data_IF_903180923915
#
_entry.id   IF_903180923915
#
_cell.length_a   1.000
_cell.length_b   1.000
_cell.length_c   1.000
_cell.angle_alpha   90.00
_cell.angle_beta   90.00
_cell.angle_gamma   90.00
#
_symmetry.space_group_name_H-M   'P 1'
#
loop_
_entity.id
_entity.type
_entity.pdbx_description
1 polymer ?
#
# COMPACT_ATOMS: atom_id res chain seq x y z
N UNK A 1 -25.37 5.25 -4.07
CA UNK A 1 -25.01 3.84 -3.97
C UNK A 1 -24.14 3.87 -2.44
N UNK A 2 -24.82 3.19 -1.73
CA UNK A 2 -23.75 3.07 -0.34
C UNK A 2 -22.14 2.14 -0.40
N UNK A 3 -21.29 2.73 -0.72
CA UNK A 3 -19.69 2.00 -0.24
C UNK A 3 -19.53 1.91 1.36
N UNK A 4 -18.90 0.32 1.66
CA UNK A 4 -18.22 0.19 2.95
C UNK A 4 -16.34 0.12 2.43
N UNK A 5 -16.11 0.95 3.68
CA UNK A 5 -14.37 1.07 3.19
C UNK A 5 -13.80 0.79 4.77
N UNK A 6 -12.53 -0.10 4.45
CA UNK A 6 -11.83 -0.69 5.90
C UNK A 6 -10.38 0.30 5.39
N UNK A 7 -9.33 0.69 6.55
CA UNK A 7 -8.75 1.57 6.40
C UNK A 7 -8.45 3.03 5.59
N UNK A 8 -9.64 3.21 5.76
CA UNK A 8 -9.70 4.75 5.42
C UNK A 8 -9.04 6.05 6.31
N UNK A 9 -8.39 5.52 7.50
CA UNK A 9 -7.25 6.41 8.31
C UNK A 9 -5.65 6.25 7.61
N UNK A 10 -5.83 5.47 6.51
CA UNK A 10 -4.43 5.28 6.07
C UNK A 10 -4.38 5.77 4.22
N UNK A 11 -3.42 5.79 3.98
CA UNK A 11 -2.92 6.33 2.97
C UNK A 11 -3.02 6.78 1.54
N UNK A 12 -3.94 5.19 1.08
CA UNK A 12 -4.86 4.71 0.34
C UNK A 12 -6.18 5.24 0.33
N UNK A 13 -6.38 4.59 1.35
CA UNK A 13 -8.27 4.41 1.88
C UNK A 13 -8.32 5.98 2.42
N UNK A 14 -7.66 6.59 2.83
CA UNK A 14 -7.74 7.89 3.39
C UNK A 14 -8.59 8.81 1.70
N UNK A 15 -7.29 8.72 0.67
CA UNK A 15 -7.45 9.37 -1.08
C UNK A 15 -8.52 8.65 -1.56
N UNK A 16 -8.89 7.58 -1.04
CA UNK A 16 -10.08 6.99 -1.94
C UNK A 16 -11.32 6.84 -1.29
N UNK A 17 -11.69 7.11 -0.08
CA UNK A 17 -12.90 7.12 0.63
C UNK A 17 -12.61 8.99 0.21
N UNK A 18 -12.26 9.51 0.10
CA UNK A 18 -11.89 11.74 -0.52
C UNK A 18 -12.89 11.32 -1.97
N UNK A 19 -12.04 10.63 -2.39
CA UNK A 19 -12.79 10.35 -4.03
C UNK A 19 -13.60 10.00 -3.95
N UNK A 20 -14.48 9.11 -3.01
CA UNK A 20 -15.77 8.71 -2.89
C UNK A 20 -16.98 9.17 -3.03
N UNK A 21 -16.74 10.28 -1.73
CA UNK A 21 -17.28 11.23 -1.22
C UNK A 21 -17.73 12.14 -2.48
N UNK A 22 -16.66 12.86 -2.67
CA UNK A 22 -16.63 13.34 -4.37
C UNK A 22 -17.28 13.65 -5.08
N UNK A 23 -17.38 11.78 -5.30
CA UNK A 23 -18.21 11.08 -6.41
C UNK A 23 -19.70 10.72 -6.20
N UNK A 24 -19.90 11.23 -5.19
CA UNK A 24 -21.41 11.45 -4.45
C UNK A 24 -22.05 10.01 -4.19
N UNK A 25 -20.93 8.97 -3.54
CA UNK A 25 -20.99 8.24 -2.90
C UNK A 25 -21.43 8.28 -1.51
N UNK A 26 -22.26 6.93 -0.94
CA UNK A 26 -21.95 7.56 0.56
C UNK A 26 -21.51 5.96 1.06
N UNK A 27 -20.69 7.16 1.78
CA UNK A 27 -19.15 6.28 2.54
C UNK A 27 -19.66 5.76 3.76
N UNK A 28 -19.01 4.67 4.40
CA UNK A 28 -19.15 4.09 5.47
C UNK A 28 -17.97 3.67 6.01
N UNK A 29 -16.92 3.81 6.54
CA UNK A 29 -15.84 3.53 7.45
C UNK A 29 -15.60 2.97 8.59
N UNK A 30 -15.21 2.12 8.65
CA UNK A 30 -14.98 0.76 10.10
C UNK A 30 -13.20 1.71 10.10
N UNK A 31 -13.52 2.20 11.61
CA UNK A 31 -12.45 2.98 12.21
C UNK A 31 -12.42 2.04 13.65
N UNK A 32 -10.94 1.87 14.57
CA UNK A 32 -10.91 1.39 14.87
C UNK A 32 -10.73 2.48 16.06
N UNK A 33 -11.30 2.25 17.58
CA UNK A 33 -11.50 3.11 18.66
C UNK A 33 -10.37 4.44 18.74
N UNK A 34 -10.55 5.29 18.54
CA UNK A 34 -9.00 6.42 18.70
C UNK A 34 -9.20 7.19 17.00
N UNK A 35 -9.00 6.09 16.01
CA UNK A 35 -8.71 6.48 15.08
C UNK A 35 -9.41 7.42 14.47
N UNK A 36 -8.79 8.46 13.42
CA UNK A 36 -9.21 9.89 12.63
C UNK A 36 -8.64 9.73 11.46
N UNK A 37 -9.95 9.97 10.73
CA UNK A 37 -9.26 9.85 9.36
C UNK A 37 -9.34 11.34 8.74
N UNK A 38 -8.10 11.98 8.40
CA UNK A 38 -7.64 13.05 7.91
C UNK A 38 -7.40 13.42 6.97
N UNK A 39 -9.17 13.41 6.18
CA UNK A 39 -8.85 14.11 5.20
C UNK A 39 -9.86 15.49 4.60
N UNK A 40 -10.15 16.03 3.83
CA UNK A 40 -11.39 17.34 3.68
C UNK A 40 -12.84 16.30 3.62
N UNK A 41 -13.68 16.65 3.69
CA UNK A 41 -14.74 15.98 3.70
C UNK A 41 -15.21 14.92 4.59
N UNK A 42 -14.05 14.68 6.01
CA UNK A 42 -14.36 13.66 6.97
C UNK A 42 -16.13 13.80 7.49
N UNK A 43 -16.60 14.60 7.43
CA UNK A 43 -17.93 14.71 7.72
C UNK A 43 -19.32 14.34 7.28
N UNK A 44 -18.86 14.06 5.60
CA UNK A 44 -19.61 13.24 5.30
C UNK A 44 -19.64 11.81 5.03
N UNK A 45 -18.98 11.06 5.92
CA UNK A 45 -18.36 9.99 5.97
C UNK A 45 -19.13 9.31 7.33
N UNK A 46 -20.00 8.33 6.97
CA UNK A 46 -20.47 7.27 7.92
C UNK A 46 -19.37 6.71 9.03
N UNK A 47 -19.30 6.77 10.37
CA UNK A 47 -17.99 6.05 11.00
C UNK A 47 -18.50 5.22 11.88
N UNK A 48 -18.39 3.87 11.06
CA UNK A 48 -18.57 2.37 11.93
C UNK A 48 -17.63 2.13 12.90
N UNK A 49 -17.46 2.61 14.21
CA UNK A 49 -16.34 2.46 15.34
C UNK A 49 -16.42 0.43 15.80
N UNK A 50 -14.84 0.07 15.28
CA UNK A 50 -14.91 -1.52 15.32
C UNK A 50 -13.25 -1.53 14.37
N UNK A 51 -13.23 -3.14 14.66
CA UNK A 51 -12.33 -3.81 14.49
C UNK A 51 -11.93 -4.67 12.90
N UNK A 52 -11.33 -5.36 12.52
CA UNK A 52 -11.73 -5.95 11.55
C UNK A 52 -11.40 -7.43 12.02
N UNK A 53 -11.00 -7.49 12.93
CA UNK A 53 -11.17 -8.81 13.65
C UNK A 53 -12.48 -9.21 13.93
N UNK A 54 -13.12 -8.42 14.52
CA UNK A 54 -14.64 -8.86 14.70
C UNK A 54 -15.23 -9.04 13.39
N UNK A 55 -15.88 -10.04 13.68
CA UNK A 55 -16.46 -10.39 12.36
C UNK A 55 -18.07 -9.55 12.15
N UNK A 56 -19.09 -9.35 13.59
CA UNK A 56 -20.31 -8.90 13.77
C UNK A 56 -19.96 -7.27 13.15
N UNK A 57 -18.98 -6.72 14.11
CA UNK A 57 -19.05 -5.25 13.53
C UNK A 57 -18.88 -5.39 12.25
N UNK A 58 -18.03 -5.97 11.53
CA UNK A 58 -17.99 -5.86 10.32
C UNK A 58 -19.02 -6.32 9.48
N UNK A 59 -19.80 -7.37 9.94
CA UNK A 59 -20.92 -7.62 9.42
C UNK A 59 -21.55 -6.49 9.33
N UNK A 60 -22.53 -5.90 10.63
CA UNK A 60 -22.88 -4.69 11.10
C UNK A 60 -22.61 -3.82 10.17
N UNK A 61 -21.54 -3.71 9.68
CA UNK A 61 -20.49 -2.09 8.92
C UNK A 61 -20.98 -2.54 7.37
N UNK A 62 -20.93 -3.51 6.79
CA UNK A 62 -20.90 -3.96 5.24
C UNK A 62 -22.85 -4.16 5.00
N UNK A 63 -23.66 -4.16 6.05
CA UNK A 63 -25.37 -4.06 5.75
C UNK A 63 -25.28 -2.68 4.52
N UNK A 64 -26.47 -3.30 3.62
CA UNK A 64 -27.20 -2.03 2.78
C UNK A 64 -26.06 -1.65 2.13
N UNK A 65 -24.61 -2.10 1.90
CA UNK A 65 -23.66 -1.40 1.11
C UNK A 65 -23.38 -2.40 -0.21
N UNK A 66 -23.34 -2.11 -1.67
CA UNK A 66 -23.51 -2.64 -3.07
C UNK A 66 -21.60 -2.98 -2.62
N UNK A 67 -20.65 -2.07 -2.56
CA UNK A 67 -19.29 -2.29 -2.51
C UNK A 67 -18.60 -2.22 -1.38
N UNK A 68 -17.77 -3.12 -1.10
CA UNK A 68 -16.76 -2.90 0.03
C UNK A 68 -15.42 -2.32 -0.73
N UNK A 69 -14.41 -1.60 -0.09
CA UNK A 69 -13.04 -1.56 -0.35
C UNK A 69 -12.51 -2.06 0.86
N UNK A 70 -11.52 -3.10 0.88
CA UNK A 70 -10.67 -3.21 1.89
C UNK A 70 -9.59 -3.09 2.01
N UNK A 71 -8.86 -2.14 2.01
CA UNK A 71 -7.71 -1.36 2.39
C UNK A 71 -7.07 -1.65 3.47
N UNK A 72 -7.89 -1.58 5.08
CA UNK A 72 -7.34 -1.96 6.15
C UNK A 72 -6.05 -2.94 6.01
N UNK A 73 -4.49 -2.67 6.63
CA UNK A 73 -3.73 -4.03 6.91
C UNK A 73 -2.80 -3.16 8.04
N UNK A 74 -2.02 -3.96 8.54
CA UNK A 74 -0.78 -3.84 9.50
C UNK A 74 0.44 -3.48 8.72
N UNK A 75 0.72 -2.49 8.49
CA UNK A 75 1.84 -1.79 7.36
C UNK A 75 3.22 -1.29 8.40
N UNK A 76 3.72 -2.83 9.06
CA UNK A 76 5.14 -2.41 9.46
C UNK A 76 5.95 -3.46 8.86
N UNK A 77 7.26 -3.49 8.70
CA UNK A 77 8.55 -3.48 8.75
C UNK A 77 9.14 -4.56 10.13
N UNK A 78 8.94 -3.94 11.31
CA UNK A 78 9.25 -4.21 12.74
C UNK A 78 8.02 -4.04 13.33
N UNK A 79 7.74 -5.02 14.21
CA UNK A 79 6.75 -5.53 15.46
C UNK A 79 7.88 -6.33 16.56
N UNK A 80 7.53 -5.73 17.78
CA UNK A 80 6.91 -6.81 18.56
C UNK A 80 6.51 -8.39 18.63
N UNK A 81 5.40 -8.64 18.41
CA UNK A 81 4.87 -9.68 18.23
C UNK A 81 3.99 -9.62 16.52
N UNK A 82 5.44 -10.61 15.76
CA UNK A 82 4.76 -10.93 13.92
C UNK A 82 3.40 -11.26 14.30
N UNK A 83 3.23 -12.03 15.46
CA UNK A 83 1.16 -12.46 15.06
C UNK A 83 0.64 -11.87 14.75
N UNK A 84 0.55 -10.16 15.30
CA UNK A 84 -0.07 -9.28 15.25
C UNK A 84 -0.46 -8.76 13.46
N UNK A 85 0.12 -8.71 13.02
CA UNK A 85 0.36 -8.85 11.31
C UNK A 85 -0.05 -9.64 10.92
N UNK A 86 0.01 -11.05 11.17
CA UNK A 86 -1.09 -12.10 10.46
C UNK A 86 -2.20 -12.29 10.95
N UNK A 87 -2.86 -11.80 12.22
CA UNK A 87 -4.59 -11.59 12.77
C UNK A 87 -4.84 -10.44 11.67
N UNK A 88 -4.26 -9.55 11.70
CA UNK A 88 -4.58 -8.35 11.10
C UNK A 88 -4.62 -8.72 9.62
N UNK A 89 -3.91 -8.69 9.00
CA UNK A 89 -3.82 -9.19 7.68
C UNK A 89 -4.54 -10.14 7.19
N UNK A 90 -4.59 -11.44 7.75
CA UNK A 90 -4.69 -12.60 7.55
C UNK A 90 -6.19 -13.28 7.57
N UNK A 91 -6.60 -12.94 8.69
CA UNK A 91 -7.97 -13.14 9.47
C UNK A 91 -8.58 -11.80 9.22
N UNK A 92 -8.10 -10.77 9.68
CA UNK A 92 -9.18 -9.87 9.29
C UNK A 92 -9.49 -9.16 7.64
N UNK A 93 -8.85 -9.67 6.92
CA UNK A 93 -8.85 -9.94 5.51
C UNK A 93 -10.56 -10.93 5.39
N UNK A 94 -10.02 -11.98 5.89
CA UNK A 94 -10.88 -13.22 5.92
C UNK A 94 -12.34 -13.00 6.66
N UNK A 95 -12.40 -12.47 7.52
CA UNK A 95 -13.47 -11.54 8.24
C UNK A 95 -14.18 -10.59 7.22
N UNK A 96 -13.40 -9.77 6.79
CA UNK A 96 -14.04 -8.84 5.85
C UNK A 96 -14.47 -9.28 4.27
N UNK A 97 -13.96 -10.46 3.77
CA UNK A 97 -14.55 -11.54 2.82
C UNK A 97 -15.87 -12.05 3.18
N UNK A 98 -15.42 -12.92 4.87
CA UNK A 98 -16.80 -13.44 4.86
C UNK A 98 -18.11 -12.71 5.24
N UNK A 99 -17.82 -11.37 6.07
CA UNK A 99 -18.95 -10.67 6.03
C UNK A 99 -19.49 -10.10 4.65
N UNK A 100 -19.03 -9.94 3.96
CA UNK A 100 -19.42 -8.95 2.76
C UNK A 100 -20.20 -10.26 2.45
N UNK A 101 -19.64 -11.26 1.82
CA UNK A 101 -20.70 -12.36 1.46
C UNK A 101 -22.04 -12.90 2.23
N UNK A 102 -22.08 -12.83 3.17
CA UNK A 102 -23.02 -12.64 4.19
C UNK A 102 -24.25 -11.91 3.94
N UNK A 103 -23.72 -10.76 3.64
CA UNK A 103 -24.41 -9.46 3.61
C UNK A 103 -24.85 -9.20 2.42
N UNK A 104 -24.73 -10.11 0.99
CA UNK A 104 -25.05 -10.20 -0.43
C UNK A 104 -24.38 -8.82 -1.01
N UNK A 105 -22.90 -8.40 -0.47
CA UNK A 105 -22.18 -7.30 -1.38
C UNK A 105 -21.97 -7.99 -2.53
N UNK A 106 -22.41 -7.08 -3.89
CA UNK A 106 -22.33 -7.22 -5.21
C UNK A 106 -20.53 -6.85 -5.61
N UNK A 107 -19.61 -6.11 -5.10
CA UNK A 107 -18.61 -6.58 -5.54
C UNK A 107 -17.53 -5.91 -3.84
N UNK A 108 -16.26 -6.84 -3.95
CA UNK A 108 -15.31 -6.41 -3.07
C UNK A 108 -13.91 -5.91 -4.07
N UNK A 109 -13.65 -5.00 -3.80
CA UNK A 109 -11.99 -4.83 -3.78
C UNK A 109 -11.24 -4.89 -2.31
N UNK A 110 -9.96 -5.71 -3.26
CA UNK A 110 -9.26 -6.10 -1.78
C UNK A 110 -7.84 -5.68 -2.26
N UNK A 111 -7.03 -4.60 -1.17
CA UNK A 111 -6.13 -4.13 -1.76
C UNK A 111 -4.72 -4.89 -1.32
N UNK A 112 -3.81 -5.53 -2.16
CA UNK A 112 -3.27 -6.91 -1.90
C UNK A 112 -1.46 -5.52 -1.73
N UNK A 113 -1.04 -5.88 -2.45
CA UNK A 113 0.16 -5.00 -2.79
C UNK A 113 1.28 -5.75 -4.20
N UNK A 114 1.54 -4.78 -4.97
CA UNK A 114 2.72 -5.24 -5.67
C UNK A 114 3.73 -6.48 -5.24
N UNK A 115 4.28 -6.59 -4.00
CA UNK A 115 5.21 -7.36 -3.11
C UNK A 115 4.42 -8.78 -3.41
N UNK A 116 3.62 -9.34 -3.43
CA UNK A 116 2.84 -10.76 -4.19
C UNK A 116 3.32 -10.94 -5.09
N UNK A 117 3.67 -10.15 -6.45
CA UNK A 117 4.01 -10.40 -7.40
C UNK A 117 5.62 -10.96 -7.29
N UNK A 118 5.89 -11.67 -8.16
CA UNK A 118 7.10 -12.26 -8.46
C UNK A 118 8.06 -11.73 -9.36
N UNK A 119 9.06 -11.63 -9.06
CA UNK A 119 10.48 -10.65 -10.15
C UNK A 119 10.78 -11.93 -10.56
N UNK A 120 10.82 -11.98 -11.79
CA UNK A 120 11.51 -12.37 -12.91
C UNK A 120 13.12 -12.08 -12.84
N UNK A 121 13.96 -13.29 -13.64
CA UNK A 121 15.19 -13.05 -13.53
C UNK A 121 15.87 -11.94 -14.87
N UNK A 122 14.42 -11.86 -15.12
CA UNK A 122 15.14 -10.90 -16.64
C UNK A 122 13.45 -10.27 -17.00
N UNK A 123 13.14 -9.28 -17.26
CA UNK A 123 11.89 -8.53 -17.63
C UNK A 123 11.44 -7.88 -16.28
N UNK A 124 9.86 -8.10 -16.72
CA UNK A 124 9.67 -7.09 -15.67
C UNK A 124 8.12 -7.79 -14.93
N UNK A 125 8.21 -8.46 -13.51
CA UNK A 125 7.43 -8.86 -13.18
C UNK A 125 5.77 -8.81 -13.51
N UNK A 126 4.70 -9.31 -13.61
CA UNK A 126 3.11 -9.05 -13.66
C UNK A 126 2.24 -9.74 -12.97
N UNK A 127 0.88 -9.77 -13.53
CA UNK A 127 0.17 -10.55 -12.27
C UNK A 127 -0.03 -12.00 -12.58
N UNK A 128 0.74 -12.38 -13.78
CA UNK A 128 0.67 -13.96 -13.74
C UNK A 128 2.24 -14.44 -12.77
N UNK A 129 3.55 -13.62 -12.84
CA UNK A 129 4.56 -14.06 -12.23
C UNK A 129 4.52 -14.54 -11.09
N UNK A 130 5.08 -16.06 -11.01
CA UNK A 130 4.86 -16.61 -9.96
C UNK A 130 5.46 -15.71 -8.68
N UNK A 131 5.44 -15.88 -7.46
CA UNK A 131 6.20 -15.03 -6.21
C UNK A 131 6.81 -16.20 -5.44
N UNK A 132 8.11 -17.34 -6.02
CA UNK A 132 9.08 -18.01 -5.13
C UNK A 132 9.17 -17.54 -3.74
N UNK A 133 8.83 -19.18 -2.94
CA UNK A 133 9.27 -18.56 -1.36
C UNK A 133 10.15 -17.80 -1.43
N UNK A 134 11.57 -17.69 -1.42
CA UNK A 134 12.97 -17.25 -1.35
C UNK A 134 12.53 -16.17 -1.56
N UNK A 135 11.66 -15.23 -2.41
CA UNK A 135 11.43 -13.70 -2.43
C UNK A 135 10.40 -13.23 -1.39
N UNK A 136 9.75 -14.19 -1.15
CA UNK A 136 8.58 -13.76 -0.01
C UNK A 136 9.31 -13.08 1.73
N UNK A 137 9.78 -11.88 1.21
CA UNK A 137 11.24 -11.31 2.87
C UNK A 137 10.57 -10.60 3.46
N UNK A 138 10.92 -10.81 4.55
CA UNK A 138 9.70 -10.37 6.28
C UNK A 138 7.95 -11.01 6.73
N UNK A 139 7.80 -10.13 7.21
CA UNK A 139 6.43 -10.60 8.24
C UNK A 139 5.36 -9.86 7.44
N UNK A 140 5.59 -8.61 7.06
CA UNK A 140 4.84 -7.87 6.16
C UNK A 140 4.43 -8.53 4.63
N UNK A 141 5.04 -8.77 4.44
CA UNK A 141 5.31 -9.03 2.57
C UNK A 141 4.55 -10.45 2.77
N UNK A 142 5.01 -11.38 3.80
CA UNK A 142 4.24 -13.00 4.14
C UNK A 142 3.06 -12.92 4.31
N UNK A 143 2.02 -12.33 5.05
CA UNK A 143 1.22 -12.09 5.79
C UNK A 143 -0.24 -11.29 4.48
N UNK A 144 0.73 -10.43 3.56
CA UNK A 144 -0.07 -9.63 2.58
C UNK A 144 -0.38 -10.96 1.51
N UNK A 145 0.97 -11.98 1.39
CA UNK A 145 0.83 -12.95 0.51
C UNK A 145 -0.32 -14.14 0.40
N UNK A 146 -0.62 -14.79 2.10
CA UNK A 146 -1.20 -15.57 2.54
C UNK A 146 -2.87 -14.87 1.99
N UNK A 147 -3.17 -13.36 2.86
CA UNK A 147 -4.47 -12.88 2.31
C UNK A 147 -5.00 -12.72 1.54
N UNK A 148 -3.81 -12.85 0.27
CA UNK A 148 -4.28 -12.60 -1.56
C UNK A 148 -4.87 -14.02 -1.61
N UNK A 149 -3.61 -15.12 -1.27
CA UNK A 149 -4.27 -16.40 -1.42
C UNK A 149 -5.77 -16.53 -0.79
N UNK A 150 -6.27 -16.55 0.01
CA UNK A 150 -7.23 -16.65 0.70
C UNK A 150 -7.97 -15.98 -0.34
N UNK A 151 -8.26 -14.48 -0.13
CA UNK A 151 -9.48 -13.86 -1.29
C UNK A 151 -9.25 -14.35 -2.85
N UNK A 152 -7.96 -15.21 -3.76
CA UNK A 152 -8.38 -15.28 -4.79
C UNK A 152 -9.04 -16.84 -4.83
N UNK A 153 -8.33 -17.60 -3.60
CA UNK A 153 -9.49 -18.80 -3.44
C UNK A 153 -10.67 -18.34 -3.13
N UNK A 154 -11.57 -17.83 -2.19
CA UNK A 154 -12.73 -17.14 -1.90
C UNK A 154 -13.48 -16.91 -2.94
N UNK A 155 -12.69 -16.28 -4.31
CA UNK A 155 -13.40 -16.01 -5.32
C UNK A 155 -13.56 -17.19 -6.49
N UNK A 156 -12.84 -18.60 -6.09
CA UNK A 156 -13.24 -19.72 -6.87
C UNK A 156 -14.36 -20.19 -6.09
N UNK A 157 -14.66 -19.77 -5.27
CA UNK A 157 -16.15 -20.82 -4.73
C UNK A 157 -17.59 -19.33 -4.60
N UNK A 158 -17.28 -18.04 -5.09
CA UNK A 158 -18.36 -17.59 -5.92
C UNK A 158 -18.01 -15.82 -4.79
N UNK A 159 -17.28 -15.76 -3.90
CA UNK A 159 -17.11 -14.22 -3.42
C UNK A 159 -16.88 -13.70 -4.32
N UNK A 160 -17.50 -11.81 -4.84
CA UNK A 160 -17.77 -11.67 -5.76
C UNK A 160 -15.97 -10.76 -5.76
N UNK A 161 -14.91 -11.08 -5.08
CA UNK A 161 -13.40 -10.05 -4.71
C UNK A 161 -12.72 -9.71 -6.05
N UNK A 162 -12.20 -8.70 -6.24
CA UNK A 162 -11.29 -8.49 -6.79
C UNK A 162 -10.04 -7.80 -6.78
N UNK A 163 -8.60 -8.28 -6.75
CA UNK A 163 -7.59 -7.90 -5.91
C UNK A 163 -7.15 -6.67 -6.91
N UNK A 164 -6.28 -5.39 -6.21
CA UNK A 164 -5.82 -5.09 -6.41
C UNK A 164 -4.09 -4.91 -5.91
N UNK A 165 -2.99 -4.62 -6.90
CA UNK A 165 -1.75 -4.53 -6.29
C UNK A 165 -0.74 -3.23 -6.43
N UNK A 166 -1.28 -2.28 -5.52
CA UNK A 166 -0.49 -1.09 -5.60
C UNK A 166 0.78 -1.05 -5.90
N UNK A 167 1.60 -0.27 -6.47
CA UNK A 167 3.12 -0.69 -6.58
C UNK A 167 3.67 0.38 -5.07
N UNK A 168 4.47 1.47 -5.51
CA UNK A 168 4.71 2.41 -4.24
C UNK A 168 4.46 3.91 -5.08
N UNK A 169 3.07 4.18 -4.01
CA UNK A 169 1.76 5.16 -4.54
C UNK A 169 3.15 6.61 -3.84
N UNK A 170 2.49 7.40 -4.42
CA UNK A 170 3.29 8.87 -3.77
C UNK A 170 1.92 9.59 -4.02
N UNK A 171 1.90 11.02 -3.43
CA UNK A 171 1.08 11.97 -3.23
C UNK A 171 0.81 12.54 -1.85
N UNK A 172 -0.43 13.40 -1.53
CA UNK A 172 -0.80 13.97 -0.56
C UNK A 172 -1.73 13.13 -0.23
N UNK A 173 -1.65 13.59 1.20
CA UNK A 173 -2.34 13.09 2.60
C UNK A 173 -1.77 11.42 2.91
N UNK A 174 -0.10 11.54 2.70
CA UNK A 174 0.26 10.60 3.70
C UNK A 174 0.45 11.00 5.12
N UNK A 175 -0.51 10.70 5.70
CA UNK A 175 -0.43 11.19 7.22
C UNK A 175 0.30 10.63 8.23
N UNK A 176 0.31 9.29 7.84
CA UNK A 176 1.03 8.58 8.93
C UNK A 176 2.34 8.38 7.48
N UNK A 177 3.58 8.89 7.28
CA UNK A 177 4.01 8.69 6.39
C UNK A 177 4.88 7.23 6.12
N UNK A 178 4.31 6.73 4.77
CA UNK A 178 4.73 5.33 4.18
C UNK A 178 5.86 5.40 3.94
N UNK A 179 6.93 4.05 3.83
CA UNK A 179 7.64 4.03 3.41
C UNK A 179 8.69 4.37 2.30
N UNK A 180 7.40 4.64 1.21
CA UNK A 180 7.92 5.20 0.37
C UNK A 180 8.03 7.51 0.26
N UNK A 181 6.48 7.39 1.22
CA UNK A 181 6.74 8.75 2.03
C UNK A 181 7.50 8.60 2.71
N UNK A 182 8.54 8.21 3.49
CA UNK A 182 9.17 8.52 4.34
C UNK A 182 10.82 8.38 3.78
N UNK A 183 11.37 8.07 2.70
CA UNK A 183 12.25 8.27 1.43
C UNK A 183 12.42 9.78 1.18
N UNK A 184 10.86 10.27 0.70
CA UNK A 184 10.86 11.69 0.47
C UNK A 184 10.88 12.63 1.59
N UNK A 185 10.46 12.53 2.61
CA UNK A 185 10.79 13.00 3.71
C UNK A 185 11.75 13.72 3.72
N UNK A 186 12.82 12.21 4.28
CA UNK A 186 13.99 11.75 4.49
C UNK A 186 15.07 12.60 3.76
N UNK A 187 15.01 12.42 2.16
CA UNK A 187 15.33 13.67 1.34
C UNK A 187 15.19 14.70 1.53
N UNK A 188 13.70 15.33 1.97
CA UNK A 188 13.43 16.50 2.04
C UNK A 188 14.11 17.38 3.24
N UNK A 189 14.65 16.20 4.22
CA UNK A 189 15.17 17.02 5.32
C UNK A 189 16.90 17.03 5.45
N UNK A 190 16.89 16.49 4.38
CA UNK A 190 18.65 16.40 4.11
C UNK A 190 19.44 15.36 4.91
N UNK A 191 18.24 14.07 5.00
CA UNK A 191 18.34 13.08 6.31
C UNK A 191 19.10 11.46 5.58
N UNK A 192 19.48 11.61 4.05
CA UNK A 192 20.13 10.86 3.29
C UNK A 192 21.38 10.87 2.83
N UNK A 193 22.37 10.14 3.97
CA UNK A 193 24.12 10.41 3.53
C UNK A 193 24.55 9.59 1.94
N UNK A 194 23.68 8.66 2.09
CA UNK A 194 24.16 7.33 0.78
C UNK A 194 22.92 7.31 0.16
N UNK A 195 22.78 6.43 -0.83
CA UNK A 195 21.62 5.47 -1.22
C UNK A 195 22.17 3.85 -1.80
N UNK A 196 21.86 2.96 -1.70
CA UNK A 196 21.55 1.77 -2.60
C UNK A 196 21.15 1.86 -3.79
N UNK A 197 22.13 0.70 -4.79
CA UNK A 197 21.29 0.77 -6.15
C UNK A 197 20.34 -0.60 -5.92
N UNK A 198 19.19 0.28 -6.08
CA UNK A 198 17.56 -0.22 -6.18
C UNK A 198 16.58 0.45 -6.79
N UNK A 199 15.63 0.17 -7.10
CA UNK A 199 14.41 0.82 -8.02
C UNK A 199 13.13 0.35 -7.30
N UNK A 200 11.85 1.15 -7.70
CA UNK A 200 10.60 0.82 -7.30
C UNK A 200 9.56 0.99 -8.93
N UNK A 201 8.24 0.46 -8.64
CA UNK A 201 7.75 1.00 -9.82
C UNK A 201 6.61 2.12 -8.72
N UNK A 202 6.68 3.30 -9.54
CA UNK A 202 6.16 4.57 -8.72
C UNK A 202 4.66 4.66 -9.65
N UNK A 203 3.68 5.55 -8.81
CA UNK A 203 2.81 5.79 -9.21
C UNK A 203 2.00 6.96 -8.42
N UNK A 204 1.45 7.60 -9.09
CA UNK A 204 0.13 8.34 -8.20
C UNK A 204 -0.75 7.90 -7.54
N UNK A 205 -0.69 8.42 -6.37
CA UNK A 205 -1.89 7.37 -5.79
C UNK A 205 -3.23 8.32 -5.81
N UNK A 206 -4.13 9.17 -6.87
CA UNK A 206 -4.81 9.46 -7.27
C UNK A 206 -5.08 8.36 -9.00
N UNK A 207 -4.70 8.03 -9.48
CA UNK A 207 -4.50 6.83 -10.10
C UNK A 207 -4.90 5.42 -9.20
N UNK A 208 -4.22 5.10 -8.02
CA UNK A 208 -4.23 4.34 -7.59
C UNK A 208 -5.70 3.94 -7.13
N UNK A 209 -5.89 5.09 -6.31
CA UNK A 209 -7.67 5.30 -6.15
C UNK A 209 -8.72 5.05 -6.98
N UNK A 210 -8.44 6.01 -8.12
CA UNK A 210 -8.84 5.37 -9.45
C UNK A 210 -9.08 3.92 -10.22
N UNK A 211 -7.86 3.01 -9.58
CA UNK A 211 -7.43 1.84 -9.76
C UNK A 211 -8.56 1.25 -9.37
N UNK A 212 -8.75 1.45 -7.88
CA UNK A 212 -10.01 1.00 -7.30
C UNK A 212 -11.22 1.10 -7.44
N UNK A 213 -11.59 2.10 -7.83
CA UNK A 213 -12.87 2.19 -8.68
C UNK A 213 -13.35 1.58 -9.98
N UNK A 214 -12.63 1.56 -11.18
CA UNK A 214 -12.40 0.95 -12.26
C UNK A 214 -12.26 -0.75 -11.61
N UNK A 215 -11.61 -1.47 -10.34
CA UNK A 215 -11.25 -2.57 -10.55
C UNK A 215 -12.85 -2.56 -10.00
N UNK A 216 -13.62 -1.96 -9.23
CA UNK A 216 -15.22 -2.52 -8.38
C UNK A 216 -16.05 -2.45 -10.12
N UNK A 217 -15.79 -1.72 -10.67
CA UNK A 217 -16.85 -0.80 -11.92
C UNK A 217 -16.26 -2.40 -13.02
N UNK A 218 -15.49 -2.98 -13.42
CA UNK A 218 -15.13 -3.42 -14.48
C UNK A 218 -13.87 -4.63 -14.21
N UNK A 219 -13.58 -4.64 -12.88
CA UNK A 219 -12.59 -5.84 -12.19
C UNK A 219 -13.58 -7.33 -12.97
N UNK A 220 -12.46 -7.90 -13.20
CA UNK A 220 -12.78 -9.42 -13.31
C UNK A 220 -12.97 -10.35 -12.01
N UNK A 221 -13.56 -10.96 -11.11
CA UNK A 221 -13.62 -11.52 -10.46
C UNK A 221 -12.77 -13.06 -10.06
N UNK A 222 -12.03 -12.87 -8.91
CA UNK A 222 -10.78 -13.54 -8.85
C UNK A 222 -9.26 -13.39 -10.25
N UNK A 223 -9.58 -12.57 -10.51
CA UNK A 223 -8.41 -11.74 -10.97
C UNK A 223 -6.95 -10.86 -10.47
N UNK A 224 -6.57 -10.21 -10.42
CA UNK A 224 -5.20 -9.61 -10.18
C UNK A 224 -4.85 -8.80 -10.96
N UNK A 225 -4.95 -6.72 -10.69
CA UNK A 225 -4.00 -5.87 -11.30
C UNK A 225 -3.28 -5.19 -10.70
N UNK A 226 -1.63 -5.11 -11.16
CA UNK A 226 -1.36 -4.12 -10.36
C UNK A 226 -1.29 -2.83 -10.79
N UNK A 227 -1.92 -1.85 -9.88
CA UNK A 227 -1.88 -0.65 -10.26
C UNK A 227 -0.27 0.17 -10.13
N UNK A 228 0.13 0.28 -10.98
CA UNK A 228 1.63 1.05 -11.27
C UNK A 228 1.87 1.90 -12.32
N UNK A 229 2.84 2.56 -12.60
CA UNK A 229 3.00 3.17 -13.24
C UNK A 229 4.83 3.37 -14.37
N UNK A 230 5.41 3.61 -13.24
CA UNK A 230 7.09 4.19 -13.95
C UNK A 230 7.66 3.49 -12.83
N UNK A 231 8.84 2.61 -13.87
CA UNK A 231 9.80 1.98 -13.51
C UNK A 231 10.58 3.19 -13.11
N UNK A 232 11.06 3.11 -12.10
CA UNK A 232 12.52 4.23 -11.51
C UNK A 232 13.59 3.60 -10.47
N UNK A 233 14.20 3.93 -11.11
CA UNK A 233 15.54 3.22 -9.72
C UNK A 233 15.50 4.36 -8.70
N UNK A 234 16.03 4.58 -7.76
CA UNK A 234 16.32 5.52 -6.71
C UNK A 234 17.16 6.81 -6.50
N UNK A 235 18.26 6.47 -7.89
CA UNK A 235 18.92 7.80 -8.61
C UNK A 235 17.80 9.01 -8.93
N UNK A 236 17.26 7.95 -9.83
CA UNK A 236 16.18 8.86 -10.81
C UNK A 236 14.88 9.32 -10.08
N UNK A 237 14.55 8.61 -8.83
CA UNK A 237 13.73 9.36 -8.08
C UNK A 237 14.59 10.60 -7.53
N UNK A 238 16.24 10.38 -7.06
CA UNK A 238 16.41 11.64 -6.27
C UNK A 238 16.79 12.41 -7.09
N UNK A 239 17.14 12.24 -8.62
CA UNK A 239 17.21 13.55 -9.55
C UNK A 239 15.91 14.38 -9.31
N UNK A 240 14.85 13.54 -9.74
CA UNK A 240 13.48 14.31 -9.91
C UNK A 240 13.29 15.10 -8.91
N UNK A 241 13.64 14.81 -7.27
CA UNK A 241 13.11 15.29 -6.51
C UNK A 241 14.11 16.69 -5.66
N UNK A 242 15.82 16.21 -6.32
CA UNK A 242 16.48 17.47 -6.57
C UNK A 242 15.99 18.66 -7.21
N UNK A 243 15.18 18.40 -8.60
CA UNK A 243 14.19 19.43 -9.64
C UNK A 243 13.75 20.29 -8.83
N UNK A 244 12.92 19.40 -8.77
CA UNK A 244 11.14 19.63 -7.72
C UNK A 244 11.42 20.60 -6.11
N UNK A 245 12.16 20.22 -5.65
CA UNK A 245 12.31 20.92 -4.03
C UNK A 245 13.85 22.08 -4.21
N UNK A 246 14.75 21.87 -4.85
CA UNK A 246 16.03 22.42 -4.97
C UNK A 246 16.67 21.76 -3.94
N UNK A 247 16.78 20.86 -3.49
CA UNK A 247 17.53 20.17 -2.21
C UNK A 247 18.50 19.25 -2.72
N UNK A 248 19.58 19.32 -2.37
CA UNK A 248 20.91 18.21 -3.19
C UNK A 248 20.90 16.93 -3.30
N UNK A 249 20.44 16.38 -3.84
CA UNK A 249 20.52 14.49 -3.86
C UNK A 249 21.88 13.82 -3.00
N UNK A 250 21.58 12.90 -2.63
CA UNK A 250 23.05 11.92 -1.89
C UNK A 250 23.55 11.73 -3.25
N UNK A 251 24.92 12.33 -2.48
CA UNK A 251 26.17 11.93 -3.82
C UNK A 251 26.31 10.26 -4.07
N UNK A 252 26.60 10.15 -2.39
CA UNK A 252 27.26 8.62 -1.98
C UNK A 252 26.45 7.41 -2.33
N UNK A 253 26.93 6.83 -3.16
CA UNK A 253 26.38 5.45 -3.88
C UNK A 253 27.24 4.12 -2.59
N UNK A 254 26.36 3.18 -2.08
CA UNK A 254 26.78 2.32 -1.23
C UNK A 254 26.39 1.13 -1.57
N UNK A 255 27.41 -0.26 -1.64
CA UNK A 255 27.35 -1.21 -1.61
C UNK A 255 26.17 -1.74 -0.77
N UNK A 256 25.14 -3.14 -1.30
CA UNK A 256 24.34 -3.27 -1.10
C UNK A 256 24.97 -4.56 0.52
N UNK A 257 25.96 -4.84 0.61
CA UNK A 257 27.01 -5.55 1.28
C UNK A 257 26.57 -5.01 2.24
N UNK A 258 27.38 -3.43 2.43
CA UNK A 258 27.84 -2.71 3.25
C UNK A 258 26.39 -2.20 3.97
N UNK A 259 25.15 -1.89 3.17
CA UNK A 259 23.90 -1.45 3.66
C UNK A 259 23.88 -2.72 4.70
N UNK A 260 23.47 -4.23 4.15
CA UNK A 260 23.42 -5.39 4.80
C UNK A 260 24.11 -5.29 6.16
N UNK A 261 25.49 -5.08 6.87
CA UNK A 261 26.31 -4.72 7.01
C UNK A 261 25.82 -3.93 8.36
N UNK A 262 25.40 -2.31 7.80
CA UNK A 262 25.30 -1.75 8.97
C UNK A 262 23.85 -1.79 9.49
N UNK A 263 22.83 -2.82 8.39
CA UNK A 263 21.52 -3.27 8.96
C UNK A 263 21.52 -3.95 9.94
N UNK A 264 22.37 -4.97 10.19
CA UNK A 264 22.85 -6.36 10.92
C UNK A 264 23.03 -5.78 12.51
N UNK A 265 23.47 -4.71 12.11
CA UNK A 265 24.19 -4.26 13.58
C UNK A 265 23.35 -3.37 13.83
N UNK A 266 22.36 -2.45 13.09
CA UNK A 266 21.27 -2.02 13.46
C UNK A 266 20.26 -2.53 14.74
N UNK A 267 19.79 -3.49 13.58
CA UNK A 267 18.84 -4.97 14.09
C UNK A 267 19.60 -5.58 15.33
N UNK A 268 20.93 -5.99 15.61
CA UNK A 268 21.72 -6.46 16.68
C UNK A 268 21.32 -5.37 18.13
N UNK A 269 21.22 -4.28 18.34
CA UNK A 269 22.32 -3.00 19.10
C UNK A 269 20.60 -2.75 19.69
N UNK A 270 19.41 -2.38 18.51
CA UNK A 270 18.47 -1.77 18.32
C UNK A 270 17.40 -2.91 18.89
N UNK A 271 16.98 -3.87 17.93
CA UNK A 271 16.07 -4.88 18.38
C UNK A 271 16.16 -5.74 19.29
N UNK A 272 17.48 -6.84 19.25
CA UNK A 272 17.83 -7.72 20.13
C UNK A 272 18.42 -7.33 21.50
N UNK A 273 19.20 -5.94 21.58
CA UNK A 273 19.26 -5.57 22.65
C UNK A 273 18.39 -4.61 23.35
N UNK A 274 18.16 -3.62 22.89
CA UNK A 274 17.56 -2.75 23.16
C UNK A 274 15.54 -3.01 23.67
N UNK A 275 15.32 -3.95 22.42
CA UNK A 275 13.65 -4.45 21.92
C UNK A 275 12.96 -2.98 21.70
N UNK A 276 13.83 -2.33 20.51
CA UNK A 276 13.24 -1.46 20.25
C UNK A 276 13.09 -1.44 18.82
N UNK A 277 12.17 -0.46 17.96
CA UNK A 277 12.36 -0.51 16.23
C UNK A 277 13.68 0.03 16.08
N UNK A 278 14.01 -1.12 14.86
CA UNK A 278 15.69 -0.63 14.54
C UNK A 278 15.22 0.50 13.52
N UNK A 279 16.49 1.48 13.95
CA UNK A 279 16.28 3.34 12.58
C UNK A 279 16.30 2.51 11.15
N UNK A 280 17.08 1.43 10.72
CA UNK A 280 17.22 0.92 8.94
C UNK A 280 16.76 -0.73 9.36
N UNK A 281 15.41 -0.91 9.08
CA UNK A 281 14.87 -1.72 9.28
C UNK A 281 15.59 -2.90 8.16
N UNK A 282 16.20 -3.92 8.46
CA UNK A 282 16.95 -5.00 7.80
C UNK A 282 15.83 -5.83 6.49
N UNK A 283 14.62 -6.11 6.33
CA UNK A 283 13.73 -6.28 5.55
C UNK A 283 13.59 -5.55 4.68
N UNK A 284 13.33 -4.11 5.24
CA UNK A 284 13.75 -3.08 4.01
C UNK A 284 15.19 -3.25 2.96
N UNK A 285 16.19 -3.07 3.67
CA UNK A 285 17.49 -3.53 2.99
C UNK A 285 17.49 -4.97 2.02
N UNK A 286 17.23 -6.05 2.80
CA UNK A 286 16.72 -6.91 2.09
C UNK A 286 16.11 -7.00 0.32
N UNK A 287 15.18 -6.28 0.58
CA UNK A 287 14.12 -6.08 -0.21
C UNK A 287 14.75 -5.42 -1.35
N UNK A 288 15.58 -4.32 -0.93
CA UNK A 288 16.28 -3.01 -1.63
C UNK A 288 17.16 -4.11 -2.87
N UNK A 289 17.66 -5.59 -2.58
CA UNK A 289 18.65 -6.27 -3.18
C UNK A 289 18.48 -5.95 -4.69
N UNK A 290 16.99 -6.06 -5.02
CA UNK A 290 16.88 -6.47 -6.59
C UNK A 290 15.79 -5.25 -6.97
N UNK A 291 15.55 -4.53 -7.61
CA UNK A 291 14.63 -3.67 -8.22
C UNK A 291 13.37 -4.40 -7.91
N UNK A 292 11.80 -3.49 -7.66
CA UNK A 292 10.80 -4.28 -8.09
C UNK A 292 10.50 -3.56 -9.34
N UNK A 293 10.69 -4.12 -10.47
CA UNK A 293 10.25 -3.27 -11.59
C UNK A 293 9.25 -4.53 -11.97
N UNK A 294 7.82 -3.45 -12.35
CA UNK A 294 6.54 -4.56 -12.67
C UNK A 294 5.96 -3.84 -13.95
N UNK A 295 5.10 -4.61 -14.76
CA UNK A 295 4.24 -4.14 -15.93
C UNK A 295 3.03 -4.00 -15.23
N UNK A 296 1.83 -2.90 -15.87
CA UNK A 296 1.03 -3.23 -14.99
C UNK A 296 -0.13 -2.90 -16.52
N UNK A 297 0.46 -3.34 -17.39
CA UNK A 297 -0.25 -3.29 -19.06
C UNK A 297 -2.12 -3.78 -18.43
N UNK A 298 -1.75 -4.87 -18.22
CA UNK A 298 -3.37 -5.56 -17.70
C UNK A 298 -4.48 -4.52 -17.70
N UNK A 299 -3.57 -3.94 -16.42
CA UNK A 299 -4.50 -2.76 -15.47
C UNK A 299 -5.40 -2.02 -16.75
N UNK A 300 -4.09 -1.15 -17.29
CA UNK A 300 -4.66 -0.23 -17.99
C UNK A 300 -5.25 -0.69 -19.89
N UNK A 301 -5.39 -2.16 -19.92
CA UNK A 301 -6.22 -2.50 -21.20
C UNK A 301 -7.67 -3.01 -20.25
N UNK A 302 -7.22 -3.76 -19.21
CA UNK A 302 -8.68 -4.19 -19.37
C UNK A 302 -9.37 -2.75 -18.43
N UNK A 303 -8.98 -2.35 -17.45
CA UNK A 303 -9.71 -1.34 -16.37
C UNK A 303 -9.84 -0.22 -17.16
N UNK A 304 -8.92 0.46 -18.45
CA UNK A 304 -8.41 1.71 -18.22
C UNK A 304 -7.64 2.55 -17.44
N UNK A 305 -6.75 2.54 -16.41
CA UNK A 305 -6.32 2.28 -15.38
C UNK A 305 -4.84 4.14 -15.90
N UNK A 306 -5.48 4.85 -15.54
CA UNK A 306 -4.72 6.47 -15.64
C UNK A 306 -3.61 5.33 -15.68
N UNK A 307 -2.57 6.46 -16.34
CA UNK A 307 -0.96 6.52 -16.23
C UNK A 307 -0.24 8.59 -16.13
N UNK A 308 -1.07 9.17 -15.07
CA UNK A 308 -0.61 10.38 -14.98
C UNK A 308 1.03 10.45 -14.26
N UNK A 309 1.47 11.72 -15.00
CA UNK A 309 3.07 11.47 -14.52
C UNK A 309 3.50 11.52 -13.19
N UNK A 310 4.20 10.22 -12.89
CA UNK A 310 5.17 10.43 -11.63
C UNK A 310 5.34 11.73 -10.88
N UNK A 311 6.04 12.76 -11.69
CA UNK A 311 6.60 14.04 -11.26
C UNK A 311 5.80 15.05 -11.06
N UNK A 312 4.55 14.91 -11.41
CA UNK A 312 3.31 15.67 -10.68
C UNK A 312 2.71 15.16 -9.62
N UNK A 313 2.96 13.69 -9.23
CA UNK A 313 2.29 12.89 -7.83
C UNK A 313 3.79 13.36 -7.13
N UNK A 314 4.90 13.71 -7.30
CA UNK A 314 5.88 14.03 -6.41
C UNK A 314 6.00 15.30 -5.87
N UNK A 315 5.74 16.19 -6.96
CA UNK A 315 5.57 17.68 -6.66
C UNK A 315 4.48 17.90 -5.70
N UNK A 316 3.09 17.23 -5.94
CA UNK A 316 1.94 17.52 -5.18
C UNK A 316 2.58 16.50 -3.52
N UNK A 317 3.22 15.57 -3.84
CA UNK A 317 3.28 15.12 -2.13
C UNK A 317 4.58 16.31 -1.40
N UNK A 318 5.37 16.68 -1.81
CA UNK A 318 6.23 17.61 -1.87
C UNK A 318 5.42 18.45 -1.16
N UNK A 319 4.33 19.16 -1.82
CA UNK A 319 3.79 20.43 -1.49
C UNK A 319 3.05 20.22 -0.33
N UNK A 320 2.34 19.02 -0.01
CA UNK A 320 1.36 18.62 0.78
C UNK A 320 2.39 18.22 2.03
N UNK A 321 3.45 18.17 2.17
CA UNK A 321 4.46 17.90 3.29
C UNK A 321 4.87 18.91 3.94
N UNK A 322 5.50 19.91 3.27
CA UNK A 322 5.28 21.61 3.41
C UNK A 322 4.58 21.82 4.02
N UNK A 323 2.64 21.85 3.16
CA UNK A 323 2.16 23.05 3.91
C UNK A 323 1.61 22.07 5.05
N UNK A 324 1.78 21.06 5.43
CA UNK A 324 1.78 20.35 7.08
C UNK A 324 2.66 20.26 7.66
N UNK A 325 3.65 21.10 7.16
CA UNK A 325 4.73 21.28 8.19
C UNK A 325 5.37 19.84 8.44
N UNK A 326 5.88 19.04 7.48
CA UNK A 326 6.33 17.88 8.18
C UNK A 326 8.03 17.94 7.87
N UNK A 327 8.68 19.35 7.00
CA UNK A 327 9.79 19.73 7.00
C UNK A 327 10.04 20.99 6.73
#
# INVERSE_FOLDING_TARGET
MKVFITGASGFIGGNLTLRLVERGYTVKALLRPGSKISIPLVNEVEIVEGDILDLDTVLSGVRECGWVFHCAAAYKFWTKDPCDIYKTNVNGTDNVLVASNIAGVERIVYTSTVGTIGLPEVGLGNETTPLPPHQVIGNYKRSKYLAEKIALKKATVGIPVVVVNPTAPVGPWDVKPTPTGKVILDFLKAKMPAYVKTGLNFVDVSDVVEGHILAATKGVIGERYILGNQNMSLLELFQNLEELSGKKRPSLHIPNWLAMGVGQIDDLIENKLLGREPKIPLEGIKMAQRPMYVNSQKAVEELGFPQNPVNEALYHAIQWFRDKGYY
#
